data_IF_710640648832
#
_entry.id   IF_710640648832
#
_cell.length_a   1.000
_cell.length_b   1.000
_cell.length_c   1.000
_cell.angle_alpha   90.00
_cell.angle_beta   90.00
_cell.angle_gamma   90.00
#
_symmetry.space_group_name_H-M   'P 1'
#
loop_
_entity.id
_entity.type
_entity.pdbx_description
1 polymer ?
#
# COMPACT_ATOMS: atom_id res chain seq x y z
N UNK A 1 -28.50 4.53 -47.00
CA UNK A 1 -28.09 3.67 -45.59
C UNK A 1 -26.60 3.37 -45.64
N UNK A 2 -25.85 3.89 -45.86
CA UNK A 2 -24.33 3.52 -45.65
C UNK A 2 -23.81 4.58 -44.29
N UNK A 3 -24.42 6.38 -44.86
CA UNK A 3 -23.82 6.79 -44.00
C UNK A 3 -25.33 6.99 -42.54
N UNK A 4 -26.08 6.53 -42.34
CA UNK A 4 -27.03 6.52 -41.13
C UNK A 4 -26.57 5.22 -40.40
N UNK A 5 -26.01 4.51 -40.73
CA UNK A 5 -25.26 3.31 -39.95
C UNK A 5 -23.84 3.47 -39.52
N UNK A 6 -22.94 4.78 -40.13
CA UNK A 6 -21.98 5.32 -39.08
C UNK A 6 -21.98 5.96 -38.31
N UNK A 7 -23.99 6.73 -38.11
CA UNK A 7 -23.82 7.75 -37.38
C UNK A 7 -24.49 7.01 -36.44
N UNK A 8 -25.13 5.65 -36.23
CA UNK A 8 -25.83 5.14 -35.25
C UNK A 8 -23.92 4.02 -34.47
N UNK A 9 -23.16 4.09 -35.10
CA UNK A 9 -22.33 3.05 -34.66
C UNK A 9 -21.30 4.15 -33.61
N UNK A 10 -21.16 5.48 -34.21
CA UNK A 10 -20.61 6.42 -33.15
C UNK A 10 -21.40 6.64 -31.97
N UNK A 11 -22.38 7.25 -32.12
CA UNK A 11 -22.97 6.76 -30.97
C UNK A 11 -22.76 6.05 -30.07
N UNK A 12 -23.26 5.08 -30.15
CA UNK A 12 -22.61 3.83 -29.72
C UNK A 12 -21.57 4.03 -28.45
N UNK A 13 -20.64 4.33 -29.44
CA UNK A 13 -19.17 3.97 -28.52
C UNK A 13 -18.86 5.53 -28.18
N UNK A 14 -19.49 6.45 -28.57
CA UNK A 14 -19.48 7.48 -27.28
C UNK A 14 -20.46 7.18 -25.48
N UNK A 15 -21.42 6.85 -26.14
CA UNK A 15 -22.04 6.47 -24.97
C UNK A 15 -21.20 5.42 -24.33
N UNK A 16 -20.49 4.08 -24.71
CA UNK A 16 -19.89 3.22 -23.90
C UNK A 16 -18.78 3.94 -23.00
N UNK A 17 -18.15 5.31 -23.39
CA UNK A 17 -16.97 5.37 -23.16
C UNK A 17 -17.16 6.46 -21.70
N UNK A 18 -18.51 7.13 -22.16
CA UNK A 18 -19.09 7.93 -20.79
C UNK A 18 -19.22 6.84 -19.87
N UNK A 19 -19.83 5.92 -19.71
CA UNK A 19 -20.26 4.97 -18.84
C UNK A 19 -18.39 3.91 -17.84
N UNK A 20 -17.47 4.21 -18.36
CA UNK A 20 -16.42 3.98 -17.64
C UNK A 20 -16.24 4.75 -16.62
N UNK A 21 -16.29 5.77 -16.51
CA UNK A 21 -15.70 7.22 -15.89
C UNK A 21 -16.65 6.63 -13.71
N UNK A 22 -16.92 6.17 -13.81
CA UNK A 22 -17.46 5.81 -12.76
C UNK A 22 -16.90 5.23 -11.30
N UNK A 23 -15.42 5.03 -11.12
CA UNK A 23 -14.46 4.60 -10.12
C UNK A 23 -14.11 5.61 -9.22
N UNK A 24 -15.40 5.41 -8.48
CA UNK A 24 -15.36 6.30 -7.16
C UNK A 24 -14.18 6.27 -6.33
N UNK A 25 -12.88 6.94 -6.47
CA UNK A 25 -12.03 7.13 -5.67
C UNK A 25 -12.88 7.34 -4.18
N UNK A 26 -12.81 6.49 -3.15
CA UNK A 26 -13.70 6.48 -1.49
C UNK A 26 -12.67 7.65 -0.83
N UNK A 27 -12.64 8.50 -0.94
CA UNK A 27 -11.73 9.71 -0.28
C UNK A 27 -12.55 9.46 1.05
N UNK A 28 -11.78 8.59 1.77
CA UNK A 28 -12.33 8.50 3.81
C UNK A 28 -11.99 9.92 4.34
N UNK A 29 -12.77 9.99 5.21
CA UNK A 29 -12.42 11.77 5.51
C UNK A 29 -11.68 11.60 6.89
N UNK A 30 -10.61 11.82 7.12
CA UNK A 30 -9.30 12.53 7.61
C UNK A 30 -9.96 12.78 8.94
N UNK A 31 -10.48 12.79 9.56
CA UNK A 31 -10.93 13.55 11.44
C UNK A 31 -9.53 14.12 11.67
N UNK A 32 -9.09 15.50 11.74
CA UNK A 32 -8.46 15.74 12.28
C UNK A 32 -8.95 15.99 14.25
N UNK A 33 -8.96 15.22 14.82
CA UNK A 33 -9.05 15.52 16.44
C UNK A 33 -8.99 14.30 17.21
N UNK A 34 -7.96 14.08 17.82
CA UNK A 34 -7.68 13.09 18.93
C UNK A 34 -6.23 13.05 19.22
N UNK A 35 -5.70 13.55 20.01
CA UNK A 35 -4.73 13.81 20.49
C UNK A 35 -4.50 12.89 21.84
N UNK A 36 -4.12 11.60 21.94
CA UNK A 36 -3.91 10.63 22.96
C UNK A 36 -2.73 9.33 22.51
N UNK A 37 -1.79 8.76 22.93
CA UNK A 37 -0.84 7.92 22.53
C UNK A 37 -1.43 6.70 21.92
N UNK A 38 -1.65 6.95 20.65
CA UNK A 38 -2.00 5.97 19.90
C UNK A 38 -0.80 5.63 18.72
N UNK A 39 0.24 6.16 18.88
CA UNK A 39 1.19 6.14 18.23
C UNK A 39 2.15 4.85 17.80
N UNK A 40 2.01 4.17 18.67
CA UNK A 40 2.66 2.69 18.62
C UNK A 40 1.88 1.80 17.87
N UNK A 41 0.42 2.01 17.90
CA UNK A 41 -0.27 0.72 17.30
C UNK A 41 -0.81 1.23 15.78
N UNK A 42 -0.62 2.57 15.34
CA UNK A 42 -0.87 3.36 14.14
C UNK A 42 0.90 3.20 13.44
N UNK A 43 1.80 2.74 14.16
CA UNK A 43 3.12 2.51 13.38
C UNK A 43 3.57 1.11 13.26
N UNK A 44 3.09 0.19 14.79
CA UNK A 44 3.33 -0.77 14.09
C UNK A 44 2.31 -1.78 12.82
N UNK A 45 1.08 -1.21 12.53
CA UNK A 45 0.32 -1.60 11.21
C UNK A 45 0.86 -1.40 10.31
N UNK A 46 1.89 0.33 10.02
CA UNK A 46 2.34 0.88 9.09
C UNK A 46 3.41 -0.17 8.64
N UNK A 47 4.22 -0.48 9.75
CA UNK A 47 5.27 -1.44 9.40
C UNK A 47 5.20 -2.59 8.83
N UNK A 48 3.45 -3.21 9.39
CA UNK A 48 3.01 -4.16 8.52
C UNK A 48 3.49 -4.83 7.13
N UNK A 49 1.94 -3.57 7.14
CA UNK A 49 2.02 -3.23 5.44
C UNK A 49 3.54 -2.69 4.71
N UNK A 50 4.36 -2.42 5.50
CA UNK A 50 5.64 -2.38 4.85
C UNK A 50 6.35 -3.40 4.63
N UNK A 51 6.28 -4.14 5.17
CA UNK A 51 7.27 -5.55 5.58
C UNK A 51 6.42 -6.56 4.65
N UNK A 52 4.78 -6.68 5.09
CA UNK A 52 3.93 -7.42 3.67
C UNK A 52 4.37 -7.37 2.15
N UNK A 53 4.60 -5.81 2.17
CA UNK A 53 4.41 -5.15 0.40
C UNK A 53 6.00 -5.40 0.16
N UNK A 54 7.34 -4.95 1.12
CA UNK A 54 8.71 -5.86 0.43
C UNK A 54 9.25 -7.05 1.21
N UNK A 55 9.29 -7.86 2.15
CA UNK A 55 9.56 -8.98 2.53
C UNK A 55 8.35 -10.16 2.42
N UNK A 56 7.17 -9.73 2.71
CA UNK A 56 6.33 -11.13 3.07
C UNK A 56 5.98 -11.71 1.55
N UNK A 57 6.15 -11.18 0.16
CA UNK A 57 6.26 -11.66 -0.87
C UNK A 57 7.15 -13.27 -0.86
N UNK A 58 8.38 -13.65 0.29
CA UNK A 58 9.52 -14.08 -0.20
C UNK A 58 9.46 -15.41 1.85
N UNK A 59 8.95 -14.53 2.41
CA UNK A 59 8.89 -15.13 3.89
C UNK A 59 8.09 -14.53 4.68
N UNK A 60 7.66 -15.25 5.73
CA UNK A 60 6.63 -14.70 6.94
C UNK A 60 7.86 -14.13 7.88
N UNK A 61 7.43 -12.84 8.78
CA UNK A 61 7.63 -12.14 10.21
C UNK A 61 8.55 -13.17 10.85
N UNK A 62 9.49 -13.09 11.15
CA UNK A 62 10.81 -13.95 12.25
C UNK A 62 10.13 -13.67 13.70
N UNK A 63 9.76 -14.78 14.10
CA UNK A 63 8.89 -15.12 15.28
C UNK A 63 9.89 -15.10 16.54
N UNK A 64 10.99 -15.66 16.02
CA UNK A 64 12.62 -16.01 17.74
C UNK A 64 13.48 -15.50 17.31
N UNK A 65 13.59 -14.17 16.89
CA UNK A 65 14.84 -13.40 16.64
C UNK A 65 14.62 -12.34 17.62
N UNK A 66 15.97 -12.07 18.24
CA UNK A 66 15.93 -10.89 19.26
C UNK A 66 15.70 -9.10 18.73
N UNK A 67 15.55 -8.77 19.05
CA UNK A 67 15.43 -6.80 18.71
C UNK A 67 17.06 -6.85 17.85
N UNK A 68 18.23 -7.40 18.37
CA UNK A 68 19.09 -7.14 17.91
C UNK A 68 19.50 -7.66 16.67
N UNK A 69 19.04 -8.94 16.25
CA UNK A 69 18.82 -9.78 15.00
C UNK A 69 18.21 -9.23 14.11
N UNK A 70 17.07 -8.86 14.70
CA UNK A 70 16.00 -8.06 13.59
C UNK A 70 16.65 -6.98 13.33
N UNK A 71 17.23 -6.66 13.78
CA UNK A 71 17.97 -4.79 13.43
C UNK A 71 19.25 -5.59 12.21
N UNK A 72 19.90 -6.47 12.25
CA UNK A 72 21.21 -6.70 11.50
C UNK A 72 20.60 -7.98 10.56
N UNK A 73 19.15 -8.13 10.80
CA UNK A 73 18.51 -9.02 9.68
C UNK A 73 18.17 -7.61 8.43
N UNK A 74 17.34 -6.55 8.61
CA UNK A 74 16.66 -5.25 8.36
C UNK A 74 17.51 -4.83 7.45
N UNK A 75 18.83 -4.32 8.27
CA UNK A 75 20.32 -3.96 7.90
C UNK A 75 20.62 -4.74 6.45
N UNK A 76 20.73 -6.04 6.88
CA UNK A 76 20.84 -7.05 5.68
C UNK A 76 20.31 -7.15 4.26
N UNK A 77 18.87 -7.22 4.34
CA UNK A 77 17.97 -6.95 3.80
C UNK A 77 17.72 -5.71 3.14
N UNK A 78 18.56 -4.29 3.25
CA UNK A 78 18.12 -3.08 3.05
C UNK A 78 18.31 -3.39 1.74
N UNK A 79 19.40 -3.44 1.60
CA UNK A 79 19.61 -3.46 0.03
C UNK A 79 19.36 -4.62 -1.07
N UNK A 80 18.76 -5.45 -0.81
CA UNK A 80 17.96 -6.80 -1.41
C UNK A 80 17.33 -6.43 -1.70
N UNK A 81 16.30 -5.87 -0.83
CA UNK A 81 14.82 -5.38 -1.29
C UNK A 81 14.29 -4.09 -1.42
N UNK A 82 15.58 -3.50 -1.38
CA UNK A 82 15.65 -1.52 -2.03
C UNK A 82 14.54 -0.79 -1.17
N UNK A 83 14.62 -1.07 0.20
CA UNK A 83 13.90 -0.58 1.65
C UNK A 83 14.45 0.98 1.58
N UNK A 84 13.71 1.87 1.23
CA UNK A 84 13.90 3.47 1.86
C UNK A 84 14.21 3.50 3.20
N UNK A 85 14.96 4.95 3.77
CA UNK A 85 14.86 4.62 5.63
C UNK A 85 14.02 4.24 6.00
N UNK A 86 12.84 5.36 5.62
CA UNK A 86 11.59 5.37 6.13
C UNK A 86 10.93 3.97 6.17
N UNK A 87 10.98 2.69 5.40
CA UNK A 87 10.26 1.33 5.22
C UNK A 87 11.19 0.56 6.40
N UNK A 88 12.78 1.15 6.08
CA UNK A 88 13.59 0.41 7.23
C UNK A 88 13.07 0.56 8.56
N UNK A 89 12.55 1.71 9.10
CA UNK A 89 12.52 2.27 10.36
C UNK A 89 11.19 1.76 11.05
N UNK A 90 9.89 1.59 9.96
CA UNK A 90 8.60 1.37 9.88
C UNK A 90 8.98 -0.14 10.64
N UNK A 91 9.15 -0.82 9.38
CA UNK A 91 9.64 -2.24 9.78
C UNK A 91 10.17 -2.65 10.57
N UNK A 92 10.66 -2.08 10.95
CA UNK A 92 12.18 -2.61 12.77
C UNK A 92 10.98 -2.34 14.00
N UNK A 93 10.22 -1.27 13.55
CA UNK A 93 9.23 -0.81 14.39
C UNK A 93 8.00 -2.12 14.88
N UNK A 94 7.56 -2.96 13.53
CA UNK A 94 6.50 -3.68 13.44
C UNK A 94 7.12 -4.87 14.06
N UNK A 95 7.89 -5.12 13.96
CA UNK A 95 9.15 -6.67 13.99
C UNK A 95 9.95 -6.64 15.47
N UNK A 96 10.51 -5.81 16.08
CA UNK A 96 11.08 -5.44 16.87
C UNK A 96 10.85 -4.36 18.17
N UNK A 97 9.78 -4.33 18.41
CA UNK A 97 8.76 -2.99 18.97
C UNK A 97 9.51 -2.87 20.78
#
# INVERSE_FOLDING_TARGET
MRKLLKAEVLLMVTVFFCLASAESQGQQPQNPKNSSPVHTAASSSEGEKRFQANCGRCHQAPQELSPREVKAVIRHMRVRAMLSAEDEQLILKYLAP
#
